data_IF_649969465940
#
_entry.id   IF_649969465940
#
_cell.length_a   1.000
_cell.length_b   1.000
_cell.length_c   1.000
_cell.angle_alpha   90.00
_cell.angle_beta   90.00
_cell.angle_gamma   90.00
#
_symmetry.space_group_name_H-M   'P 1'
#
loop_
_entity.id
_entity.type
_entity.pdbx_description
1 polymer ?
#
# COMPACT_ATOMS: atom_id res chain seq x y z
N UNK A 1 7.86 -19.81 -5.79
CA UNK A 1 7.70 -18.66 -5.56
C UNK A 1 6.84 -17.77 -4.86
N UNK A 2 7.02 -17.03 -4.05
CA UNK A 2 6.37 -16.91 -3.63
C UNK A 2 5.23 -15.48 -4.35
N UNK A 3 4.04 -15.82 -3.90
CA UNK A 3 2.83 -14.90 -5.04
C UNK A 3 2.52 -13.82 -4.07
N UNK A 4 3.17 -12.90 -2.84
CA UNK A 4 3.34 -11.97 -2.09
C UNK A 4 2.39 -10.67 -2.51
N UNK A 5 3.55 -10.22 -3.20
CA UNK A 5 4.07 -9.14 -4.66
C UNK A 5 2.03 -8.99 -5.07
N UNK A 6 1.96 -10.27 -5.76
CA UNK A 6 0.36 -10.59 -6.44
C UNK A 6 -0.92 -9.98 -5.65
N UNK A 7 -0.85 -10.93 -4.49
CA UNK A 7 -1.63 -10.42 -3.72
C UNK A 7 -1.81 -9.40 -3.09
N UNK A 8 -1.03 -8.39 -2.23
CA UNK A 8 -0.36 -7.32 -2.31
C UNK A 8 -1.42 -6.08 -3.22
N UNK A 9 -0.51 -6.07 -4.01
CA UNK A 9 -1.14 -5.88 -4.91
C UNK A 9 -2.35 -5.38 -5.46
N UNK A 10 -3.17 -7.08 -5.43
CA UNK A 10 -4.49 -7.10 -5.82
C UNK A 10 -5.22 -6.38 -4.76
N UNK A 11 -5.19 -6.48 -3.22
CA UNK A 11 -5.71 -5.79 -2.04
C UNK A 11 -5.01 -4.37 -2.23
N UNK A 12 -4.31 -3.83 -2.42
CA UNK A 12 -3.78 -2.75 -2.26
C UNK A 12 -4.69 -1.74 -3.31
N UNK A 13 -4.83 -2.36 -4.67
CA UNK A 13 -5.66 -1.97 -5.62
C UNK A 13 -7.06 -1.55 -5.01
N UNK A 14 -7.83 -2.37 -4.69
CA UNK A 14 -8.99 -2.39 -3.80
C UNK A 14 -9.10 -1.28 -2.82
N UNK A 15 -8.44 -0.24 -2.23
CA UNK A 15 -8.22 0.26 -1.37
C UNK A 15 -8.80 1.96 -1.86
N UNK A 16 -9.97 2.33 -0.98
CA UNK A 16 -10.25 3.57 -1.27
C UNK A 16 -10.58 4.36 0.55
N UNK A 17 -11.11 5.56 -0.11
CA UNK A 17 -11.35 6.16 1.45
C UNK A 17 -12.62 6.04 2.22
N UNK A 18 -13.20 4.42 1.85
CA UNK A 18 -14.64 3.76 2.54
C UNK A 18 -13.68 2.63 3.42
N UNK A 19 -13.05 1.56 2.28
CA UNK A 19 -12.04 0.91 3.20
C UNK A 19 -10.97 0.77 3.53
N UNK A 20 -10.42 1.49 4.29
CA UNK A 20 -9.05 1.83 4.65
C UNK A 20 -8.49 0.90 5.59
N UNK A 21 -9.79 0.34 6.68
CA UNK A 21 -9.41 -0.57 7.52
C UNK A 21 -8.43 -2.07 6.86
N UNK A 22 -8.71 -2.09 5.54
CA UNK A 22 -7.78 -2.77 5.19
C UNK A 22 -6.18 -3.09 5.22
N UNK A 23 -5.69 -1.66 5.53
CA UNK A 23 -4.66 -1.29 5.55
C UNK A 23 -3.79 -2.55 7.02
N UNK A 24 -5.26 -2.75 7.64
CA UNK A 24 -4.81 -3.67 9.14
C UNK A 24 -4.17 -4.68 8.90
N UNK A 25 -4.91 -5.69 7.51
CA UNK A 25 -3.77 -6.61 6.64
C UNK A 25 -3.19 -6.85 6.28
N UNK A 26 -2.59 -5.19 5.22
CA UNK A 26 -1.67 -5.46 4.40
C UNK A 26 -0.30 -4.73 5.17
N UNK A 27 -0.20 -4.33 6.16
CA UNK A 27 0.99 -3.39 6.84
C UNK A 27 0.95 -3.85 8.27
N UNK A 28 2.13 -4.34 8.64
CA UNK A 28 2.41 -4.60 10.02
C UNK A 28 2.00 -3.28 11.21
N UNK A 29 2.23 -3.65 12.75
CA UNK A 29 2.22 -2.55 13.94
C UNK A 29 3.09 -1.47 13.56
N UNK A 30 4.24 -1.93 13.09
CA UNK A 30 5.57 -1.40 13.06
C UNK A 30 6.28 -0.75 11.44
N UNK A 31 5.06 -0.76 10.68
CA UNK A 31 5.55 0.04 9.70
C UNK A 31 6.36 1.13 9.59
N UNK A 32 6.85 0.88 8.70
CA UNK A 32 7.93 2.39 8.15
C UNK A 32 7.18 2.99 6.61
N UNK A 33 6.35 3.90 6.50
CA UNK A 33 6.44 4.23 5.10
C UNK A 33 6.77 5.69 4.63
N UNK A 34 7.42 5.70 4.04
CA UNK A 34 8.16 6.51 3.42
C UNK A 34 7.44 7.03 2.01
N UNK A 35 7.14 8.36 1.70
CA UNK A 35 7.41 8.92 0.71
C UNK A 35 8.13 10.18 0.38
N UNK A 36 8.44 10.68 -0.59
CA UNK A 36 9.07 12.20 -1.31
C UNK A 36 9.59 13.09 -0.42
N UNK A 37 8.29 13.28 0.07
CA UNK A 37 8.12 14.15 1.43
C UNK A 37 8.08 14.00 2.96
N UNK A 38 7.28 12.90 3.32
CA UNK A 38 6.93 12.40 4.82
C UNK A 38 7.73 10.89 5.02
N UNK A 39 7.58 10.94 6.14
CA UNK A 39 7.86 9.61 6.46
C UNK A 39 6.72 9.28 7.65
N UNK A 40 6.40 8.43 7.76
CA UNK A 40 5.31 7.77 8.41
C UNK A 40 5.59 6.51 9.55
N UNK A 41 5.56 6.54 10.60
CA UNK A 41 5.69 5.28 11.60
C UNK A 41 4.70 4.93 12.46
N UNK A 42 4.24 3.56 12.00
CA UNK A 42 3.59 3.10 12.66
C UNK A 42 1.89 3.07 12.28
N UNK A 43 1.34 2.26 12.39
CA UNK A 43 0.05 1.79 11.55
C UNK A 43 -0.93 2.94 11.73
N UNK A 44 -1.43 3.77 13.21
CA UNK A 44 -2.10 4.60 13.55
C UNK A 44 -1.60 5.65 12.65
N UNK A 45 -0.36 5.64 12.25
CA UNK A 45 -0.01 6.97 11.44
C UNK A 45 -0.14 6.65 10.06
N UNK A 46 0.00 5.39 9.65
CA UNK A 46 -0.25 5.05 8.30
C UNK A 46 -1.65 5.39 7.83
N UNK A 47 -2.48 4.88 8.93
CA UNK A 47 -4.23 5.26 8.41
C UNK A 47 -4.64 6.98 8.23
N UNK A 48 -3.97 7.25 9.27
CA UNK A 48 -4.32 9.07 9.25
C UNK A 48 -3.67 9.47 8.02
N UNK A 49 -2.54 9.38 7.58
CA UNK A 49 -1.78 9.70 6.58
C UNK A 49 -2.73 9.10 4.97
N UNK A 50 -3.24 8.33 4.94
CA UNK A 50 -4.21 7.39 4.11
C UNK A 50 -6.09 8.10 3.81
N UNK A 51 -6.22 8.31 5.22
CA UNK A 51 -7.15 9.49 5.05
C UNK A 51 -7.33 10.41 4.65
N UNK A 52 -5.92 11.10 4.93
CA UNK A 52 -5.88 12.41 4.66
C UNK A 52 -5.46 12.47 2.95
N UNK A 53 -4.77 11.57 2.13
CA UNK A 53 -4.40 11.04 1.42
C UNK A 53 -5.94 11.12 -0.11
N UNK A 54 -6.57 10.12 0.67
CA UNK A 54 -7.23 9.92 -0.10
C UNK A 54 -8.59 11.10 0.36
N UNK A 55 -8.98 11.88 0.99
CA UNK A 55 -9.82 12.52 1.17
C UNK A 55 -10.16 12.89 -0.17
N UNK A 56 -9.58 13.50 -0.79
CA UNK A 56 -9.96 14.63 -2.43
C UNK A 56 -9.79 13.74 -3.57
N UNK A 57 -9.70 12.12 -3.76
CA UNK A 57 -9.70 11.48 -4.54
C UNK A 57 -11.11 10.87 -4.89
N UNK A 58 -11.45 11.57 -6.18
CA UNK A 58 -12.65 11.09 -6.44
C UNK A 58 -12.63 9.44 -7.24
N UNK A 59 -11.60 9.45 -7.76
CA UNK A 59 -10.76 8.07 -8.67
C UNK A 59 -10.06 7.50 -8.79
N UNK A 60 -9.95 6.03 -7.88
CA UNK A 60 -8.30 5.47 -7.94
C UNK A 60 -8.06 4.24 -8.84
N UNK A 61 -7.12 4.64 -9.60
CA UNK A 61 -6.66 2.91 -10.21
C UNK A 61 -5.58 2.30 -10.13
N UNK A 62 -4.91 1.24 -9.93
CA UNK A 62 -3.55 1.15 -10.08
C UNK A 62 -3.41 0.44 -11.23
N UNK A 63 -3.42 0.22 -12.53
CA UNK A 63 -2.67 -0.93 -13.37
C UNK A 63 -1.10 -1.68 -13.37
N UNK A 64 -1.36 -2.34 -12.24
CA UNK A 64 0.06 -2.99 -12.02
C UNK A 64 0.79 -4.05 -13.38
N UNK A 65 1.77 -4.04 -13.46
CA UNK A 65 2.37 -4.66 -14.44
C UNK A 65 4.03 -4.92 -14.36
N UNK A 66 4.51 -4.55 -13.47
CA UNK A 66 5.77 -5.05 -12.80
C UNK A 66 5.74 -5.78 -11.00
N UNK A 67 5.95 -7.06 -11.37
CA UNK A 67 5.97 -7.83 -9.84
C UNK A 67 7.58 -8.27 -9.34
N UNK A 68 8.14 -7.38 -9.02
CA UNK A 68 9.65 -7.83 -9.37
C UNK A 68 10.22 -8.18 -8.22
N UNK A 69 10.33 -9.36 -7.55
CA UNK A 69 11.01 -10.17 -6.54
C UNK A 69 12.56 -10.00 -5.96
N UNK A 70 12.75 -9.58 -5.29
CA UNK A 70 14.58 -9.12 -5.13
C UNK A 70 15.30 -9.85 -3.87
N UNK A 71 14.33 -10.59 -2.97
CA UNK A 71 14.21 -11.41 -1.83
C UNK A 71 13.53 -12.06 -1.19
N UNK A 72 13.48 -13.54 -0.38
CA UNK A 72 12.51 -14.11 -0.08
C UNK A 72 11.86 -13.01 0.84
N UNK A 73 10.45 -12.76 0.54
CA UNK A 73 9.94 -11.58 1.71
C UNK A 73 9.61 -10.28 0.95
N UNK A 74 10.64 -9.85 0.06
CA UNK A 74 10.91 -8.85 -0.40
C UNK A 74 11.04 -8.11 -1.92
N UNK A 75 10.34 -6.92 -2.38
CA UNK A 75 9.98 -7.08 -3.66
C UNK A 75 9.86 -5.33 -3.63
N UNK A 76 9.41 -4.94 -5.40
CA UNK A 76 8.59 -3.55 -5.36
C UNK A 76 7.91 -3.91 -6.71
N UNK A 77 6.58 -2.86 -6.78
CA UNK A 77 5.98 -3.14 -7.59
C UNK A 77 6.02 -1.87 -8.51
N UNK A 78 5.63 -1.93 -9.92
CA UNK A 78 5.47 -1.16 -11.15
C UNK A 78 3.71 -1.30 -11.57
N UNK A 79 3.70 -0.01 -11.73
CA UNK A 79 2.32 0.20 -12.35
C UNK A 79 2.10 1.42 -13.63
N UNK A 80 1.13 1.60 -13.93
CA UNK A 80 0.63 3.07 -15.06
C UNK A 80 -0.53 3.94 -14.44
#
# INVERSE_FOLDING_TARGET
MSDFLRRFAQAFSTLDKHNLHLLDSLYSQDIRFTDPLHEVQGLPALHRYFVELYSNVSQLRFDFHGFDQVAEGEGYLRWK
#
